data_IF_405693073343
#
_entry.id   IF_405693073343
#
_cell.length_a   1.000
_cell.length_b   1.000
_cell.length_c   1.000
_cell.angle_alpha   90.00
_cell.angle_beta   90.00
_cell.angle_gamma   90.00
#
_symmetry.space_group_name_H-M   'P 1'
#
loop_
_entity.id
_entity.type
_entity.pdbx_description
1 polymer ?
#
# COMPACT_ATOMS: atom_id res chain seq x y z
N UNK A 1 -7.79 6.19 -10.11
CA UNK A 1 -8.26 5.79 -8.68
C UNK A 1 -7.06 5.19 -8.39
N UNK A 2 -7.86 5.30 -6.87
CA UNK A 2 -6.82 4.64 -5.39
C UNK A 2 -5.40 3.63 -5.44
N UNK A 3 -5.85 2.60 -6.32
CA UNK A 3 -4.50 2.02 -6.33
C UNK A 3 -3.54 2.35 -7.36
N UNK A 4 -4.07 2.94 -8.38
CA UNK A 4 -3.05 3.96 -9.21
C UNK A 4 -2.30 4.55 -8.91
N UNK A 5 -3.14 5.48 -7.81
CA UNK A 5 -2.12 6.44 -6.57
C UNK A 5 -1.33 6.20 -6.55
N UNK A 6 -1.47 4.72 -5.23
CA UNK A 6 -0.51 3.92 -4.70
C UNK A 6 0.47 3.36 -5.23
N UNK A 7 0.28 2.83 -6.61
CA UNK A 7 1.72 2.72 -7.07
C UNK A 7 2.45 3.86 -7.52
N UNK A 8 1.79 4.65 -7.90
CA UNK A 8 2.53 6.25 -8.44
C UNK A 8 3.27 6.79 -7.46
N UNK A 9 2.60 6.70 -5.67
CA UNK A 9 3.42 6.92 -4.73
C UNK A 9 5.07 5.94 -4.33
N UNK A 10 4.15 4.54 -4.65
CA UNK A 10 5.57 3.78 -4.46
C UNK A 10 6.83 3.91 -5.48
N UNK A 11 6.30 3.84 -6.57
CA UNK A 11 7.15 4.55 -7.48
C UNK A 11 8.20 5.69 -6.92
N UNK A 12 6.98 6.68 -6.99
CA UNK A 12 7.83 8.00 -6.18
C UNK A 12 9.30 7.81 -5.22
N UNK A 13 8.75 7.11 -4.25
CA UNK A 13 9.30 6.76 -3.03
C UNK A 13 10.55 5.67 -3.49
N UNK A 14 10.16 4.82 -4.78
CA UNK A 14 12.04 4.31 -5.03
C UNK A 14 12.99 5.11 -5.22
N UNK A 15 12.20 6.07 -6.63
CA UNK A 15 13.01 6.90 -7.14
C UNK A 15 13.96 8.19 -5.86
N UNK A 16 13.38 8.60 -5.06
CA UNK A 16 13.45 9.34 -3.86
C UNK A 16 14.33 8.45 -2.86
N UNK A 17 14.26 7.25 -2.60
CA UNK A 17 15.48 6.48 -2.57
C UNK A 17 16.91 6.34 -2.98
N UNK A 18 16.03 5.72 -4.37
CA UNK A 18 17.70 5.80 -5.25
C UNK A 18 18.48 6.94 -5.50
N UNK A 19 17.62 8.08 -5.09
CA UNK A 19 18.39 9.70 -5.43
C UNK A 19 18.73 9.99 -3.89
N UNK A 20 18.53 9.69 -2.52
CA UNK A 20 18.61 10.08 -1.42
C UNK A 20 18.01 10.97 -0.64
N UNK A 21 16.96 11.04 -1.77
CA UNK A 21 15.87 12.35 -1.13
C UNK A 21 14.76 11.67 -0.14
N UNK A 22 15.71 12.11 0.99
CA UNK A 22 14.67 11.85 2.28
C UNK A 22 13.74 12.15 2.15
N UNK A 23 13.01 13.75 1.95
CA UNK A 23 12.53 14.53 2.24
C UNK A 23 11.23 13.79 1.12
N UNK A 24 11.66 13.46 0.44
CA UNK A 24 10.79 12.89 -0.85
C UNK A 24 10.49 11.95 -0.60
N UNK A 25 11.04 10.70 -0.20
CA UNK A 25 10.95 9.55 0.29
C UNK A 25 9.68 9.47 1.36
N UNK A 26 9.92 10.07 2.04
CA UNK A 26 9.20 10.25 3.59
C UNK A 26 7.74 10.63 3.36
N UNK A 27 7.53 11.87 2.35
CA UNK A 27 6.04 12.34 1.96
C UNK A 27 5.55 11.53 0.76
N UNK A 28 6.20 10.53 -0.22
CA UNK A 28 5.24 9.59 -0.85
C UNK A 28 4.81 8.87 -0.18
N UNK A 29 5.70 8.06 0.63
CA UNK A 29 5.29 6.78 1.72
C UNK A 29 3.94 7.27 2.64
N UNK A 30 4.11 8.30 3.21
CA UNK A 30 3.30 8.51 3.88
C UNK A 30 2.07 9.06 3.46
N UNK A 31 1.82 9.55 1.87
CA UNK A 31 0.91 9.58 0.99
C UNK A 31 0.42 8.36 0.64
N UNK A 32 0.88 7.23 0.47
CA UNK A 32 0.78 6.26 -0.04
C UNK A 32 0.05 5.20 1.45
N UNK A 33 0.57 5.15 2.52
CA UNK A 33 0.18 4.75 3.86
C UNK A 33 -1.24 5.41 4.39
N UNK A 34 -1.56 6.73 3.66
CA UNK A 34 -3.17 7.34 4.03
C UNK A 34 -3.83 6.89 2.88
N UNK A 35 -3.43 6.36 2.01
CA UNK A 35 -4.37 5.88 0.70
C UNK A 35 -4.85 4.59 1.14
N UNK A 36 -3.85 3.68 1.62
CA UNK A 36 -3.72 2.51 2.87
C UNK A 36 -4.91 2.35 3.92
N UNK A 37 -4.66 3.65 5.00
CA UNK A 37 -5.90 3.55 5.65
C UNK A 37 -6.93 4.09 4.94
N UNK A 38 -7.26 5.08 4.59
CA UNK A 38 -8.54 5.35 3.62
C UNK A 38 -9.61 4.08 2.75
N UNK A 39 -7.91 3.20 2.43
CA UNK A 39 -8.81 1.70 1.93
C UNK A 39 -9.47 0.68 2.96
N UNK A 40 -8.90 1.01 4.10
CA UNK A 40 -9.32 0.29 5.05
C UNK A 40 -10.78 0.74 5.92
N UNK A 41 -10.99 2.12 6.20
CA UNK A 41 -11.59 2.44 6.82
C UNK A 41 -12.93 2.22 5.79
N UNK A 42 -12.80 2.15 4.60
CA UNK A 42 -13.92 2.27 3.73
C UNK A 42 -14.98 0.35 3.90
N UNK A 43 -13.62 -0.37 4.50
CA UNK A 43 -14.41 -1.70 4.64
C UNK A 43 -15.81 -1.54 5.52
N UNK A 44 -16.49 -2.40 4.86
CA UNK A 44 -18.29 -2.93 5.62
C UNK A 44 -17.82 -3.91 6.10
N UNK A 45 -17.66 -4.47 7.29
CA UNK A 45 -17.39 -5.58 8.21
C UNK A 45 -18.75 -6.24 8.36
N UNK A 46 -20.06 -5.53 8.50
CA UNK A 46 -21.26 -5.92 8.97
C UNK A 46 -21.80 -6.65 7.38
N UNK A 47 -21.06 -6.20 6.08
CA UNK A 47 -21.65 -6.99 5.15
C UNK A 47 -20.98 -7.60 4.71
N UNK A 48 -19.49 -8.39 4.89
CA UNK A 48 -18.81 -9.37 4.67
C UNK A 48 -17.70 -9.22 5.52
N UNK A 49 -17.94 -9.82 6.74
CA UNK A 49 -16.85 -10.28 8.06
C UNK A 49 -15.85 -10.76 7.83
N UNK A 50 -15.48 -11.93 6.96
CA UNK A 50 -14.85 -12.49 6.89
C UNK A 50 -13.97 -11.56 5.83
N UNK A 51 -14.71 -11.26 4.30
CA UNK A 51 -13.41 -10.86 3.27
C UNK A 51 -12.72 -9.94 4.46
N UNK A 52 -13.49 -8.71 5.15
CA UNK A 52 -12.82 -7.52 5.27
C UNK A 52 -11.78 -8.20 6.64
N UNK A 53 -11.93 -8.88 7.11
CA UNK A 53 -11.26 -9.44 8.44
C UNK A 53 -9.56 -9.48 7.61
N UNK A 54 -9.74 -10.82 6.58
CA UNK A 54 -8.86 -10.60 5.51
C UNK A 54 -7.94 -9.56 5.04
N UNK A 55 -8.82 -8.88 4.13
CA UNK A 55 -8.74 -7.18 3.43
C UNK A 55 -7.98 -6.69 4.72
N UNK A 56 -8.59 -6.32 5.98
CA UNK A 56 -7.83 -5.64 6.91
C UNK A 56 -6.23 -6.13 7.35
N UNK A 57 -6.20 -7.44 7.29
CA UNK A 57 -4.81 -7.89 7.46
C UNK A 57 -3.88 -7.95 6.54
N UNK A 58 -4.03 -7.80 5.27
CA UNK A 58 -3.80 -7.22 3.96
C UNK A 58 -3.16 -6.14 4.21
N UNK A 59 -4.27 -5.14 4.17
CA UNK A 59 -4.07 -3.65 4.94
C UNK A 59 -2.95 -3.35 5.89
N UNK A 60 -3.22 -3.81 6.88
CA UNK A 60 -2.04 -4.01 8.07
C UNK A 60 -0.74 -4.16 7.37
N UNK A 61 -0.29 -5.30 6.77
CA UNK A 61 0.90 -6.12 6.66
C UNK A 61 1.41 -4.87 5.57
N UNK A 62 1.22 -4.24 4.47
CA UNK A 62 0.99 -2.94 3.41
C UNK A 62 1.44 -2.14 4.12
N UNK A 63 0.88 -1.72 5.40
CA UNK A 63 1.58 -0.34 6.29
C UNK A 63 2.41 -0.68 6.66
N UNK A 64 2.79 -2.11 7.96
CA UNK A 64 3.90 -2.30 8.43
C UNK A 64 5.15 -2.16 7.10
N UNK A 65 4.98 -2.55 5.64
CA UNK A 65 5.44 -2.69 5.20
C UNK A 65 6.34 -1.70 4.66
N UNK A 66 5.43 -0.66 4.41
CA UNK A 66 5.81 0.93 3.70
C UNK A 66 6.72 1.51 5.15
N UNK A 67 6.16 1.37 5.97
CA UNK A 67 6.45 1.95 7.66
C UNK A 67 8.13 0.96 7.91
N UNK A 68 8.28 0.00 7.61
CA UNK A 68 10.06 -0.40 7.09
C UNK A 68 10.66 0.13 6.92
N UNK A 69 10.16 0.24 4.95
CA UNK A 69 10.88 0.97 3.83
C UNK A 69 11.11 2.17 4.25
N UNK A 70 10.24 3.08 4.94
CA UNK A 70 10.44 4.51 5.21
C UNK A 70 11.80 4.44 6.26
N UNK A 71 11.32 3.46 7.81
CA UNK A 71 12.20 3.33 9.13
C UNK A 71 13.95 2.92 8.77
N UNK A 72 14.09 1.73 7.35
CA UNK A 72 15.12 1.65 7.15
C UNK A 72 15.75 1.99 6.05
N UNK A 73 15.29 2.57 4.97
CA UNK A 73 15.39 3.60 4.01
C UNK A 73 16.01 1.93 3.07
N UNK A 74 15.07 1.04 2.77
CA UNK A 74 15.85 -0.39 2.16
C UNK A 74 14.51 -0.57 1.09
N UNK A 75 14.37 -0.54 -0.35
CA UNK A 75 13.90 -1.09 -1.49
C UNK A 75 12.83 -1.98 -1.02
N UNK A 76 13.32 -3.33 -0.49
CA UNK A 76 12.97 -4.58 -0.49
C UNK A 76 11.52 -4.24 -0.03
N UNK A 77 11.24 -4.10 1.61
CA UNK A 77 9.97 -3.89 1.93
C UNK A 77 9.06 -2.80 1.20
N UNK A 78 9.14 -2.23 0.45
CA UNK A 78 8.42 -0.96 -0.44
C UNK A 78 8.17 -1.86 -1.40
N UNK A 79 8.83 -2.56 -2.18
CA UNK A 79 8.43 -3.33 -3.82
C UNK A 79 7.58 -5.00 -3.02
N UNK A 80 7.58 -5.31 -2.13
CA UNK A 80 6.66 -6.00 -1.25
C UNK A 80 5.44 -5.44 -0.87
N UNK A 81 5.11 -4.05 -0.60
CA UNK A 81 3.92 -3.49 -0.95
C UNK A 81 3.36 -3.14 -2.22
N UNK A 82 3.94 -2.78 -2.76
CA UNK A 82 4.03 -2.62 -4.30
C UNK A 82 3.44 -3.51 -5.03
N UNK A 83 4.01 -4.69 -4.80
CA UNK A 83 3.36 -5.71 -5.48
C UNK A 83 1.70 -6.19 -5.35
N UNK A 84 2.08 -6.52 -3.85
CA UNK A 84 0.89 -7.00 -2.79
C UNK A 84 -0.04 -5.76 -2.74
N UNK A 85 -0.14 -4.99 -3.64
CA UNK A 85 -1.22 -4.09 -3.72
C UNK A 85 -1.66 -4.19 -5.15
N UNK A 86 -0.85 -4.16 -6.44
CA UNK A 86 -1.00 -4.59 -7.62
C UNK A 86 -1.97 -5.91 -7.87
N UNK A 87 -1.43 -6.86 -7.09
CA UNK A 87 -2.08 -8.13 -7.12
C UNK A 87 -3.45 -8.48 -6.47
N UNK A 88 -3.88 -7.30 -5.22
CA UNK A 88 -4.91 -7.05 -4.99
C UNK A 88 -5.96 -6.02 -5.70
N UNK A 89 -5.18 -5.16 -6.60
CA UNK A 89 -6.01 -4.28 -7.55
C UNK A 89 -5.91 -5.04 -8.69
N UNK A 90 -5.75 -6.15 -9.39
CA UNK A 90 -5.69 -6.50 -10.46
C UNK A 90 -6.66 -7.74 -10.05
N UNK A 91 -7.03 -8.24 -8.85
CA UNK A 91 -7.92 -9.41 -8.17
C UNK A 91 -9.50 -8.56 -8.56
N UNK A 92 -9.45 -7.32 -7.88
CA UNK A 92 -10.68 -6.46 -7.92
C UNK A 92 -11.56 -5.96 -9.33
N UNK A 93 -10.21 -5.75 -9.94
CA UNK A 93 -10.34 -5.13 -12.11
C UNK A 93 -11.21 -6.48 -12.34
N UNK A 94 -10.79 -8.00 -12.35
CA UNK A 94 -11.42 -9.28 -12.72
C UNK A 94 -12.42 -9.55 -12.34
N UNK A 95 -13.13 -9.04 -11.23
CA UNK A 95 -13.98 -9.25 -10.63
C UNK A 95 -14.04 -10.29 -9.59
N UNK A 96 -12.94 -10.51 -9.46
CA UNK A 96 -12.97 -11.66 -8.42
C UNK A 96 -12.66 -11.41 -6.71
N UNK A 97 -13.75 -12.36 -5.97
CA UNK A 97 -14.02 -12.31 -4.46
C UNK A 97 -12.45 -12.61 -3.68
N UNK A 98 -12.34 -11.78 -2.84
CA UNK A 98 -11.02 -12.20 -2.00
C UNK A 98 -11.44 -12.99 -0.89
#
# INVERSE_FOLDING_TARGET
MLFDRFAQDCAHARTSLAAKDIHGKAKAIDHAMCIVIELKAALDHAAAPELCANLEAVYDFVLARLSDANAKLTVPPLDQATKLMAELGDAFRQGHAL
#
